data_IF_795407284842
#
_entry.id   IF_795407284842
#
_cell.length_a   1.000
_cell.length_b   1.000
_cell.length_c   1.000
_cell.angle_alpha   90.00
_cell.angle_beta   90.00
_cell.angle_gamma   90.00
#
_symmetry.space_group_name_H-M   'P 1'
#
loop_
_entity.id
_entity.type
_entity.pdbx_description
1 polymer ?
2 non-polymer ?
3 water ?
#
# COMPACT_ATOMS: atom_id res chain seq x y z
N UNK A 1 -8.91 -2.75 -5.12
CA UNK A 1 -9.55 -3.84 -4.33
C UNK A 1 -8.65 -4.20 -3.16
N UNK A 2 -9.14 -3.98 -1.95
CA UNK A 2 -8.36 -4.28 -0.76
C UNK A 2 -7.92 -5.74 -0.69
N UNK A 3 -8.77 -6.65 -1.16
CA UNK A 3 -8.44 -8.07 -1.15
C UNK A 3 -7.22 -8.32 -2.04
N UNK A 4 -7.28 -7.79 -3.27
CA UNK A 4 -6.18 -7.95 -4.21
C UNK A 4 -4.87 -7.36 -3.67
N UNK A 5 -4.98 -6.25 -2.95
CA UNK A 5 -3.81 -5.61 -2.39
C UNK A 5 -3.06 -6.50 -1.43
N UNK A 6 -3.76 -7.17 -0.53
CA UNK A 6 -3.04 -8.03 0.41
C UNK A 6 -2.46 -9.26 -0.25
N UNK A 7 -3.07 -9.72 -1.34
CA UNK A 7 -2.55 -10.89 -2.04
C UNK A 7 -1.36 -10.42 -2.85
N UNK A 8 -1.43 -9.16 -3.26
CA UNK A 8 -0.36 -8.58 -4.04
C UNK A 8 0.86 -8.37 -3.14
N UNK A 9 0.64 -8.37 -1.83
CA UNK A 9 1.72 -8.18 -0.85
C UNK A 9 2.56 -9.44 -0.68
N UNK A 10 1.90 -10.56 -0.40
CA UNK A 10 2.62 -11.81 -0.21
C UNK A 10 3.26 -12.34 -1.49
N UNK A 11 2.85 -11.79 -2.63
CA UNK A 11 3.43 -12.18 -3.91
C UNK A 11 4.84 -11.61 -3.94
N UNK A 12 4.92 -10.29 -3.81
CA UNK A 12 6.19 -9.58 -3.83
C UNK A 12 7.06 -9.82 -2.61
N UNK A 13 6.46 -10.02 -1.44
CA UNK A 13 7.28 -10.22 -0.26
C UNK A 13 7.08 -11.49 0.56
N UNK A 14 7.54 -11.42 1.81
CA UNK A 14 7.42 -12.53 2.74
C UNK A 14 6.43 -12.20 3.86
N UNK A 15 6.43 -10.94 4.31
CA UNK A 15 5.51 -10.48 5.36
C UNK A 15 4.08 -10.39 4.83
N UNK A 16 3.10 -10.88 5.61
CA UNK A 16 1.70 -10.82 5.14
C UNK A 16 1.14 -9.44 5.46
N UNK A 17 -0.11 -9.20 5.09
CA UNK A 17 -0.73 -7.90 5.33
C UNK A 17 -0.90 -7.58 6.82
N UNK A 18 -0.90 -8.60 7.66
CA UNK A 18 -1.07 -8.37 9.09
C UNK A 18 0.13 -7.66 9.70
N UNK A 19 1.31 -7.88 9.13
CA UNK A 19 2.54 -7.25 9.63
C UNK A 19 2.45 -5.74 9.53
N UNK A 20 1.63 -5.27 8.59
CA UNK A 20 1.45 -3.84 8.32
C UNK A 20 0.17 -3.19 8.83
N UNK A 21 -0.78 -3.99 9.33
CA UNK A 21 -2.04 -3.45 9.84
C UNK A 21 -1.82 -2.22 10.74
N UNK A 22 -0.72 -2.19 11.48
CA UNK A 22 -0.45 -1.05 12.33
C UNK A 22 1.05 -0.94 12.58
N UNK A 23 1.68 -0.12 11.75
CA UNK A 23 3.10 0.13 11.82
C UNK A 23 3.33 1.61 11.59
N UNK A 24 4.32 2.17 12.27
CA UNK A 24 4.63 3.59 12.11
C UNK A 24 3.46 4.54 12.24
N UNK A 25 3.54 5.65 11.51
CA UNK A 25 2.52 6.68 11.53
C UNK A 25 1.51 6.59 10.38
N UNK A 26 1.86 5.86 9.32
CA UNK A 26 0.97 5.77 8.17
C UNK A 26 0.44 4.41 7.76
N UNK A 27 1.07 3.32 8.18
CA UNK A 27 0.56 2.01 7.81
C UNK A 27 -0.61 1.71 8.73
N UNK A 28 -1.79 1.52 8.15
CA UNK A 28 -2.97 1.26 8.95
C UNK A 28 -3.97 2.37 8.70
N UNK A 29 -5.11 2.33 9.36
CA UNK A 29 -6.13 3.35 9.16
C UNK A 29 -5.56 4.76 9.28
N UNK A 30 -5.95 5.63 8.35
CA UNK A 30 -5.49 7.02 8.37
C UNK A 30 -3.99 7.23 8.45
N UNK A 31 -3.59 8.43 8.86
CA UNK A 31 -2.17 8.72 8.97
C UNK A 31 -1.90 10.19 9.23
N UNK A 32 -0.92 10.46 10.09
CA UNK A 32 -0.56 11.83 10.43
C UNK A 32 0.92 11.94 10.78
N UNK A 33 1.40 13.17 10.87
CA UNK A 33 2.79 13.39 11.20
C UNK A 33 3.67 13.05 10.02
N UNK A 34 4.96 12.85 10.27
CA UNK A 34 5.88 12.52 9.21
C UNK A 34 6.33 11.06 9.35
N UNK A 35 6.39 10.31 8.23
CA UNK A 35 6.80 8.90 8.26
C UNK A 35 8.05 8.77 9.12
N UNK A 36 8.17 7.67 9.85
CA UNK A 36 9.33 7.47 10.71
C UNK A 36 10.49 6.80 9.99
N UNK A 37 10.19 5.87 9.10
CA UNK A 37 11.24 5.18 8.37
C UNK A 37 10.85 4.89 6.93
N UNK A 38 11.71 4.15 6.24
CA UNK A 38 11.49 3.80 4.85
C UNK A 38 10.13 3.14 4.61
N UNK A 39 9.79 2.16 5.45
CA UNK A 39 8.52 1.45 5.31
C UNK A 39 7.33 2.38 5.52
N UNK A 40 7.42 3.21 6.55
CA UNK A 40 6.35 4.13 6.86
C UNK A 40 6.13 5.07 5.67
N UNK A 41 7.20 5.32 4.92
CA UNK A 41 7.09 6.19 3.77
C UNK A 41 6.37 5.45 2.66
N UNK A 42 6.49 4.12 2.65
CA UNK A 42 5.82 3.30 1.65
C UNK A 42 4.33 3.50 1.83
N UNK A 43 3.89 3.45 3.08
CA UNK A 43 2.49 3.62 3.42
C UNK A 43 2.02 5.04 3.16
N UNK A 44 2.88 6.01 3.46
CA UNK A 44 2.57 7.43 3.25
C UNK A 44 2.19 7.68 1.78
N UNK A 45 3.00 7.14 0.88
CA UNK A 45 2.78 7.29 -0.55
C UNK A 45 1.51 6.57 -0.98
N UNK A 46 1.30 5.37 -0.46
CA UNK A 46 0.12 4.58 -0.80
C UNK A 46 -1.17 5.35 -0.51
N UNK A 47 -1.23 6.01 0.65
CA UNK A 47 -2.43 6.78 1.02
C UNK A 47 -2.65 7.95 0.09
N UNK A 48 -1.60 8.73 -0.12
CA UNK A 48 -1.72 9.87 -1.01
C UNK A 48 -2.14 9.35 -2.39
N UNK A 49 -1.78 8.11 -2.69
CA UNK A 49 -2.12 7.49 -3.98
C UNK A 49 -3.62 7.17 -4.08
N UNK A 50 -4.18 6.60 -3.02
CA UNK A 50 -5.60 6.27 -2.99
C UNK A 50 -6.42 7.54 -3.01
N UNK A 51 -5.88 8.57 -2.37
CA UNK A 51 -6.54 9.87 -2.31
C UNK A 51 -6.64 10.40 -3.73
N UNK A 52 -5.59 10.14 -4.51
CA UNK A 52 -5.55 10.57 -5.90
C UNK A 52 -6.53 9.74 -6.70
N UNK A 53 -6.56 8.45 -6.41
CA UNK A 53 -7.45 7.54 -7.11
C UNK A 53 -8.91 7.99 -7.04
N UNK A 54 -9.28 8.63 -5.94
CA UNK A 54 -10.66 9.10 -5.77
C UNK A 54 -11.02 10.27 -6.69
N UNK A 55 -10.00 10.96 -7.21
CA UNK A 55 -10.23 12.10 -8.09
C UNK A 55 -10.48 11.61 -9.52
N UNK A 56 -10.62 10.29 -9.66
CA UNK A 56 -10.89 9.66 -10.95
C UNK A 56 -12.37 9.27 -10.94
N UNK A 57 -13.14 9.74 -11.93
CA UNK A 57 -14.57 9.43 -12.01
C UNK A 57 -14.92 7.96 -11.79
N UNK A 58 -15.87 7.72 -10.89
CA UNK A 58 -16.30 6.36 -10.60
C UNK A 58 -15.11 5.49 -10.27
N UNK A 59 -14.37 5.89 -9.24
CA UNK A 59 -13.18 5.16 -8.84
C UNK A 59 -13.07 5.09 -7.32
N UNK A 60 -13.32 3.91 -6.76
CA UNK A 60 -13.25 3.68 -5.32
C UNK A 60 -12.20 2.60 -5.06
N UNK A 61 -11.05 2.98 -4.48
CA UNK A 61 -9.95 2.06 -4.17
C UNK A 61 -10.28 0.78 -3.41
N UNK A 62 -11.34 0.79 -2.61
CA UNK A 62 -11.68 -0.41 -1.85
C UNK A 62 -12.38 -1.44 -2.68
N UNK A 63 -13.37 -0.99 -3.44
CA UNK A 63 -14.16 -1.88 -4.25
C UNK A 63 -13.65 -2.16 -5.67
N UNK A 64 -13.02 -1.19 -6.31
CA UNK A 64 -12.56 -1.38 -7.69
C UNK A 64 -11.63 -2.58 -7.87
N UNK A 65 -12.03 -3.49 -8.76
CA UNK A 65 -11.26 -4.68 -9.06
C UNK A 65 -10.52 -4.50 -10.37
N UNK A 66 -9.19 -4.59 -10.30
CA UNK A 66 -8.36 -4.45 -11.48
C UNK A 66 -7.85 -5.80 -11.92
N UNK A 67 -6.96 -5.80 -12.90
CA UNK A 67 -6.38 -7.03 -13.41
C UNK A 67 -4.88 -6.97 -13.23
N UNK A 68 -4.32 -8.08 -12.75
CA UNK A 68 -2.89 -8.15 -12.54
C UNK A 68 -2.48 -9.62 -12.47
N UNK A 69 -1.18 -9.86 -12.62
CA UNK A 69 -0.65 -11.21 -12.56
C UNK A 69 0.51 -11.29 -11.57
N UNK A 70 0.68 -12.46 -10.95
CA UNK A 70 1.76 -12.65 -10.00
C UNK A 70 2.62 -13.86 -10.34
N UNK A 71 3.85 -13.59 -10.75
CA UNK A 71 4.82 -14.65 -11.05
C UNK A 71 5.85 -14.38 -9.98
N UNK A 72 5.51 -14.75 -8.76
CA UNK A 72 6.36 -14.50 -7.61
C UNK A 72 7.85 -14.51 -7.90
N UNK A 73 8.55 -13.46 -7.47
CA UNK A 73 7.98 -12.33 -6.74
C UNK A 73 7.61 -11.17 -7.67
N UNK A 74 7.13 -11.50 -8.86
CA UNK A 74 6.80 -10.49 -9.86
C UNK A 74 5.32 -10.12 -10.01
N UNK A 75 5.06 -8.81 -9.99
CA UNK A 75 3.71 -8.28 -10.14
C UNK A 75 3.60 -7.52 -11.46
N UNK A 76 2.50 -7.74 -12.17
CA UNK A 76 2.27 -7.06 -13.43
C UNK A 76 0.83 -6.58 -13.48
N UNK A 77 0.63 -5.31 -13.79
CA UNK A 77 -0.72 -4.79 -13.91
C UNK A 77 -1.05 -4.85 -15.38
N UNK A 78 -2.08 -5.62 -15.71
CA UNK A 78 -2.46 -5.79 -17.10
C UNK A 78 -3.40 -4.73 -17.70
N UNK A 79 -4.18 -4.04 -16.86
CA UNK A 79 -5.11 -3.02 -17.36
C UNK A 79 -4.41 -1.86 -18.04
N UNK A 80 -5.01 -1.36 -19.11
CA UNK A 80 -4.46 -0.21 -19.81
C UNK A 80 -5.58 0.66 -20.38
N UNK A 81 -6.75 0.06 -20.59
CA UNK A 81 -7.90 0.79 -21.11
C UNK A 81 -8.62 1.49 -19.96
N UNK A 82 -8.82 0.75 -18.86
CA UNK A 82 -9.49 1.24 -17.66
C UNK A 82 -8.52 2.07 -16.81
N UNK A 83 -8.70 3.38 -16.79
CA UNK A 83 -7.81 4.26 -16.03
C UNK A 83 -7.79 3.96 -14.54
N UNK A 84 -8.97 3.93 -13.93
CA UNK A 84 -9.08 3.64 -12.51
C UNK A 84 -8.31 2.37 -12.17
N UNK A 85 -8.66 1.26 -12.82
CA UNK A 85 -7.97 0.00 -12.57
C UNK A 85 -6.46 0.12 -12.75
N UNK A 86 -6.05 0.77 -13.84
CA UNK A 86 -4.65 0.98 -14.15
C UNK A 86 -3.98 1.72 -12.99
N UNK A 87 -4.43 2.95 -12.77
CA UNK A 87 -3.92 3.82 -11.71
C UNK A 87 -3.95 3.15 -10.34
N UNK A 88 -5.04 2.45 -10.06
CA UNK A 88 -5.24 1.77 -8.79
C UNK A 88 -4.32 0.58 -8.60
N UNK A 89 -4.14 -0.20 -9.65
CA UNK A 89 -3.26 -1.36 -9.59
C UNK A 89 -1.85 -0.84 -9.34
N UNK A 90 -1.55 0.28 -9.98
CA UNK A 90 -0.26 0.93 -9.86
C UNK A 90 0.06 1.28 -8.41
N UNK A 91 -0.91 1.87 -7.71
CA UNK A 91 -0.74 2.24 -6.30
C UNK A 91 -0.37 1.03 -5.46
N UNK A 92 -1.16 -0.03 -5.58
CA UNK A 92 -0.93 -1.26 -4.83
C UNK A 92 0.37 -1.96 -5.17
N UNK A 93 0.64 -2.17 -6.45
CA UNK A 93 1.87 -2.83 -6.87
C UNK A 93 3.09 -2.09 -6.33
N UNK A 94 3.04 -0.76 -6.40
CA UNK A 94 4.14 0.06 -5.91
C UNK A 94 4.33 -0.17 -4.42
N UNK A 95 3.23 -0.13 -3.68
CA UNK A 95 3.29 -0.32 -2.25
C UNK A 95 3.83 -1.70 -1.90
N UNK A 96 3.28 -2.74 -2.52
CA UNK A 96 3.68 -4.11 -2.25
C UNK A 96 5.17 -4.33 -2.45
N UNK A 97 5.71 -3.81 -3.55
CA UNK A 97 7.12 -3.93 -3.85
C UNK A 97 7.92 -3.11 -2.84
N UNK A 98 7.45 -1.92 -2.54
CA UNK A 98 8.09 -1.04 -1.57
C UNK A 98 8.23 -1.76 -0.23
N UNK A 99 7.12 -2.32 0.25
CA UNK A 99 7.10 -3.04 1.52
C UNK A 99 8.16 -4.11 1.60
N UNK A 100 8.23 -4.95 0.57
CA UNK A 100 9.17 -6.05 0.54
C UNK A 100 10.63 -5.62 0.51
N UNK A 101 10.90 -4.46 -0.08
CA UNK A 101 12.27 -3.98 -0.16
C UNK A 101 12.68 -3.19 1.08
N UNK A 102 11.70 -2.61 1.75
CA UNK A 102 11.97 -1.82 2.94
C UNK A 102 12.22 -2.68 4.18
N UNK A 103 12.94 -2.13 5.16
CA UNK A 103 13.24 -2.86 6.40
C UNK A 103 12.05 -2.83 7.37
N UNK A 104 12.04 -3.77 8.32
CA UNK A 104 10.96 -3.83 9.29
C UNK A 104 11.48 -3.72 10.72
N UNK A 105 11.52 -2.49 11.23
CA UNK A 105 11.98 -2.22 12.59
C UNK A 105 10.79 -2.45 13.51
N UNK A 106 10.72 -3.64 14.09
CA UNK A 106 9.62 -4.01 14.98
C UNK A 106 9.40 -2.96 16.07
N UNK A 107 10.37 -2.08 16.21
CA UNK A 107 10.32 -1.02 17.20
C UNK A 107 9.28 0.03 16.82
N UNK A 108 9.18 0.34 15.53
CA UNK A 108 8.23 1.34 15.06
C UNK A 108 6.82 0.77 14.94
N UNK A 109 6.65 -0.46 15.43
CA UNK A 109 5.35 -1.12 15.40
C UNK A 109 4.48 -0.55 16.52
N UNK A 110 3.36 0.06 16.16
CA UNK A 110 2.43 0.62 17.14
C UNK A 110 3.02 1.77 17.99
N UNK A 111 3.26 2.90 17.33
CA UNK A 111 3.79 4.11 17.96
C UNK A 111 2.91 5.27 17.50
N UNK A 112 1.66 4.95 17.16
CA UNK A 112 0.69 5.93 16.67
C UNK A 112 0.42 7.08 17.64
N UNK A 113 0.81 6.90 18.90
CA UNK A 113 0.59 7.92 19.91
C UNK A 113 1.89 8.63 20.29
N UNK A 114 3.02 8.08 19.85
CA UNK A 114 4.32 8.68 20.15
C UNK A 114 4.36 10.06 19.53
N UNK A 115 5.28 10.89 20.01
CA UNK A 115 5.40 12.25 19.51
C UNK A 115 5.74 12.28 18.02
N UNK A 116 6.22 11.15 17.50
CA UNK A 116 6.62 11.04 16.09
C UNK A 116 5.48 11.19 15.08
N UNK A 117 4.28 10.80 15.48
CA UNK A 117 3.14 10.90 14.59
C UNK A 117 2.32 12.14 14.89
N UNK A 118 2.92 13.31 14.69
CA UNK A 118 2.27 14.60 14.93
C UNK A 118 0.77 14.57 14.64
X LIG B 1 -2.88 4.70 5.89
#
# INVERSE_FOLDING_TARGET
NLIQFKNMIQCAGTRPWTAYVNYGCYCGKGGSGTPVDELDRCCYTHDNCYNEAEKIPGCNPNIKTYSYTCTEPNLTCTDTADTCARFLCNCDRTAAICFASAPYNSNNVMISSSTNCQ
CA CA
#
